data_IF_277543628016
#
_entry.id   IF_277543628016
#
_cell.length_a   1.000
_cell.length_b   1.000
_cell.length_c   1.000
_cell.angle_alpha   90.00
_cell.angle_beta   90.00
_cell.angle_gamma   90.00
#
_symmetry.space_group_name_H-M   'P 1'
#
loop_
_entity.id
_entity.type
_entity.pdbx_description
1 polymer ?
#
# COMPACT_ATOMS: atom_id res chain seq x y z
N UNK A 1 3.16 13.30 -6.43
CA UNK A 1 3.23 12.17 -6.54
C UNK A 1 4.24 11.74 -8.08
N UNK A 2 5.44 11.45 -7.84
CA UNK A 2 6.04 10.48 -9.40
C UNK A 2 5.30 9.92 -9.35
N UNK A 3 5.11 9.39 -11.09
CA UNK A 3 4.12 8.57 -11.41
C UNK A 3 4.86 7.39 -11.65
N UNK A 4 6.37 7.25 -11.31
CA UNK A 4 6.90 5.88 -11.63
C UNK A 4 7.59 5.80 -10.01
N UNK A 5 7.27 4.32 -9.56
CA UNK A 5 8.04 3.87 -8.49
C UNK A 5 9.23 3.09 -8.85
N UNK A 6 10.50 3.97 -8.92
CA UNK A 6 11.74 3.03 -8.98
C UNK A 6 12.27 1.56 -8.40
N UNK A 7 12.18 0.70 -8.59
CA UNK A 7 12.71 -0.75 -8.42
C UNK A 7 13.92 -0.73 -8.31
N UNK A 8 14.66 -0.65 -6.86
CA UNK A 8 15.93 -0.87 -7.50
C UNK A 8 16.52 -2.50 -7.19
N UNK A 9 17.38 -3.03 -8.09
CA UNK A 9 18.34 -4.62 -7.92
C UNK A 9 17.55 -5.58 -9.12
N UNK A 10 16.92 -4.79 -9.44
CA UNK A 10 16.53 -5.77 -10.27
C UNK A 10 16.80 -5.08 -11.96
N UNK A 11 17.29 -5.80 -13.11
CA UNK A 11 17.72 -5.72 -14.31
C UNK A 11 16.51 -5.81 -15.04
N UNK A 12 16.02 -4.46 -16.06
CA UNK A 12 15.04 -4.88 -17.06
C UNK A 12 16.04 -5.15 -18.19
N UNK A 13 14.85 -5.61 -19.01
CA UNK A 13 15.02 -5.91 -20.62
C UNK A 13 15.82 -4.49 -21.49
N UNK A 14 16.13 -4.45 -22.42
CA UNK A 14 16.63 -3.30 -23.01
C UNK A 14 15.59 -2.58 -23.53
N UNK A 15 15.14 -1.12 -23.38
CA UNK A 15 14.54 -1.07 -24.06
C UNK A 15 13.25 -0.27 -23.15
N UNK A 16 13.38 -1.37 -22.04
CA UNK A 16 11.85 -1.55 -20.82
C UNK A 16 12.59 -0.59 -19.65
N UNK A 17 13.18 0.35 -19.54
CA UNK A 17 13.59 0.53 -18.52
C UNK A 17 12.91 1.74 -17.33
N UNK A 18 11.54 2.06 -18.22
CA UNK A 18 10.34 2.76 -17.46
C UNK A 18 9.43 1.68 -17.23
N UNK A 19 9.62 0.37 -17.66
CA UNK A 19 8.36 -0.40 -17.81
C UNK A 19 8.21 -1.15 -16.33
N UNK A 20 7.15 -1.48 -15.38
CA UNK A 20 7.09 -1.97 -13.96
C UNK A 20 7.80 -3.46 -13.92
N UNK A 21 8.77 -3.54 -12.93
CA UNK A 21 9.22 -5.17 -13.61
C UNK A 21 8.15 -6.08 -12.59
N UNK A 22 7.45 -5.90 -12.27
CA UNK A 22 5.80 -6.45 -11.35
C UNK A 22 4.64 -5.72 -12.02
N UNK A 23 3.25 -6.56 -12.62
CA UNK A 23 2.53 -6.78 -13.23
C UNK A 23 1.21 -7.28 -12.67
N UNK A 24 -0.26 -6.43 -12.48
CA UNK A 24 -1.21 -7.15 -11.88
C UNK A 24 -1.63 -8.70 -12.56
N UNK A 25 -1.45 -9.72 -12.15
CA UNK A 25 -1.83 -10.54 -11.72
C UNK A 25 -3.21 -11.80 -12.39
N UNK A 26 -3.86 -11.34 -13.40
CA UNK A 26 -4.78 -11.81 -13.46
C UNK A 26 -4.65 -13.34 -13.17
N UNK A 27 -5.58 -14.06 -12.59
CA UNK A 27 -6.82 -13.30 -12.06
C UNK A 27 -6.52 -12.44 -11.12
N UNK A 28 -6.13 -11.39 -10.74
CA UNK A 28 -5.51 -10.88 -8.91
C UNK A 28 -6.31 -10.64 -8.38
N UNK A 29 -7.11 -10.64 -7.60
CA UNK A 29 -7.67 -10.37 -6.17
C UNK A 29 -6.62 -9.38 -5.83
N UNK A 30 -7.18 -7.88 -6.02
CA UNK A 30 -6.25 -6.54 -5.13
C UNK A 30 -7.91 -5.89 -5.00
N UNK A 31 -8.08 -5.99 -3.45
CA UNK A 31 -9.10 -5.51 -2.87
C UNK A 31 -9.19 -4.29 -1.56
N UNK A 32 -9.76 -3.65 -1.31
CA UNK A 32 -9.94 -2.78 -0.12
C UNK A 32 -11.04 -2.77 0.08
N UNK A 33 -10.99 -2.61 1.53
CA UNK A 33 -12.56 -2.53 2.63
C UNK A 33 -12.17 -1.76 3.19
N UNK A 34 -13.12 -0.37 3.77
CA UNK A 34 -13.22 0.38 4.65
C UNK A 34 -14.06 0.21 5.78
N UNK A 35 -14.47 0.15 6.87
CA UNK A 35 -15.45 0.07 8.31
C UNK A 35 -15.01 1.34 8.82
N UNK A 36 -16.27 2.19 8.88
CA UNK A 36 -15.66 3.10 10.11
C UNK A 36 -17.33 3.34 10.86
N UNK A 37 -17.22 3.85 12.21
CA UNK A 37 -17.71 4.06 13.54
C UNK A 37 -17.82 5.31 13.86
N UNK A 38 -18.93 6.01 13.99
CA UNK A 38 -18.62 7.57 14.72
C UNK A 38 -19.77 7.46 16.06
N UNK A 39 -18.96 8.00 17.20
CA UNK A 39 -19.42 8.19 18.56
C UNK A 39 -19.52 10.04 18.40
N UNK A 40 -20.63 10.51 18.73
CA UNK A 40 -20.69 12.19 18.87
C UNK A 40 -19.81 12.82 18.23
N UNK A 41 -18.82 13.73 18.73
CA UNK A 41 -17.92 13.99 17.59
C UNK A 41 -16.28 13.54 17.30
N UNK A 42 -16.32 11.97 17.66
CA UNK A 42 -14.84 11.06 16.91
C UNK A 42 -15.60 10.14 16.56
N UNK A 43 -14.95 10.02 15.20
CA UNK A 43 -14.88 8.90 14.03
C UNK A 43 -13.90 7.92 13.93
N UNK A 44 -14.10 6.61 13.63
CA UNK A 44 -12.83 5.39 13.84
C UNK A 44 -12.83 4.99 12.52
N UNK A 45 -12.13 5.33 11.66
CA UNK A 45 -12.00 4.40 10.17
C UNK A 45 -10.91 3.71 9.83
N UNK A 46 -11.10 2.30 9.70
CA UNK A 46 -10.43 1.20 9.52
C UNK A 46 -10.64 0.45 8.03
N UNK A 47 -9.19 0.75 7.71
CA UNK A 47 -8.90 0.17 6.28
C UNK A 47 -8.09 -0.55 5.90
N UNK A 48 -8.26 -1.54 5.09
CA UNK A 48 -7.19 -2.93 4.93
C UNK A 48 -7.39 -3.13 3.26
N UNK A 49 -6.02 -2.98 2.53
CA UNK A 49 -5.16 -3.35 1.59
C UNK A 49 -5.43 -4.75 1.33
N UNK A 50 -5.36 -5.25 0.09
CA UNK A 50 -4.83 -6.56 -0.31
C UNK A 50 -3.81 -6.01 -1.83
N UNK A 51 -3.17 -6.62 -2.02
CA UNK A 51 -2.57 -6.82 -3.30
C UNK A 51 -1.51 -7.74 -3.28
N UNK A 52 -1.59 -8.59 -5.17
CA UNK A 52 -0.77 -8.96 -5.08
C UNK A 52 -0.36 -9.01 -6.72
N UNK A 53 1.04 -8.91 -6.97
CA UNK A 53 1.75 -8.50 -8.47
C UNK A 53 2.05 -9.87 -8.99
N UNK A 54 2.44 -9.76 -10.02
CA UNK A 54 3.20 -10.70 -10.69
C UNK A 54 4.41 -10.55 -11.50
N UNK A 55 5.50 -10.89 -11.87
CA UNK A 55 6.81 -10.86 -12.43
C UNK A 55 6.00 -10.52 -13.62
N UNK A 56 6.58 -9.29 -14.31
CA UNK A 56 6.50 -9.45 -16.05
C UNK A 56 7.67 -9.91 -16.50
N UNK A 57 7.27 -10.94 -17.16
CA UNK A 57 8.43 -11.82 -17.67
C UNK A 57 9.13 -11.43 -19.25
N UNK A 58 8.07 -10.15 -19.68
CA UNK A 58 8.62 -9.28 -21.16
C UNK A 58 9.39 -8.31 -20.50
N UNK A 59 9.41 -7.87 -19.14
CA UNK A 59 10.48 -6.75 -18.44
C UNK A 59 11.59 -7.14 -17.43
N UNK A 60 11.57 -8.64 -16.94
CA UNK A 60 12.54 -8.80 -16.13
C UNK A 60 12.44 -10.75 -16.64
N UNK A 61 14.03 -10.59 -17.15
CA UNK A 61 14.30 -12.09 -17.46
C UNK A 61 15.11 -13.21 -16.38
N UNK A 62 15.27 -11.97 -15.06
CA UNK A 62 16.32 -12.43 -13.86
C UNK A 62 15.45 -13.72 -13.23
N UNK A 63 15.41 -15.01 -13.52
CA UNK A 63 15.16 -16.31 -12.60
C UNK A 63 15.56 -16.02 -10.82
N UNK A 64 16.47 -15.11 -10.53
CA UNK A 64 16.44 -15.14 -9.50
C UNK A 64 15.21 -13.80 -8.62
N UNK A 65 14.85 -13.26 -9.55
CA UNK A 65 13.33 -11.99 -9.27
C UNK A 65 12.19 -13.30 -8.64
N UNK A 66 11.82 -12.86 -7.24
CA UNK A 66 10.21 -13.76 -7.38
C UNK A 66 9.61 -13.75 -8.14
N UNK A 67 8.73 -14.35 -8.27
CA UNK A 67 7.50 -14.78 -9.41
C UNK A 67 5.93 -14.33 -8.66
N UNK A 68 6.01 -13.42 -7.71
CA UNK A 68 5.13 -12.65 -7.03
C UNK A 68 5.52 -12.30 -6.28
N UNK A 69 4.58 -10.27 -5.95
CA UNK A 69 5.08 -9.72 -4.70
C UNK A 69 3.59 -9.18 -3.92
N UNK A 70 3.87 -9.75 -3.14
CA UNK A 70 2.11 -9.64 -2.28
C UNK A 70 2.42 -8.68 -0.93
N UNK A 71 1.43 -7.91 -0.75
CA UNK A 71 1.19 -6.56 -0.46
C UNK A 71 -0.27 -6.57 0.55
N UNK A 72 -0.01 -6.67 1.86
CA UNK A 72 -1.32 -6.35 2.83
C UNK A 72 -0.98 -4.59 3.90
N UNK A 73 -1.83 -4.08 3.79
CA UNK A 73 -1.62 -2.90 4.87
C UNK A 73 -3.05 -2.25 5.54
N UNK A 74 -3.20 -1.76 6.86
CA UNK A 74 -4.14 -1.90 7.30
C UNK A 74 -3.65 -0.43 7.81
N UNK A 75 -5.01 0.60 7.65
CA UNK A 75 -5.04 2.04 8.60
C UNK A 75 -5.80 2.19 9.20
N UNK A 76 -5.46 2.75 10.62
CA UNK A 76 -6.63 3.02 11.45
C UNK A 76 -6.25 4.78 11.46
N UNK A 77 -7.80 5.25 11.14
CA UNK A 77 -7.83 7.07 11.63
C UNK A 77 -8.94 7.12 12.37
N UNK A 78 -8.18 8.04 13.53
CA UNK A 78 -9.25 8.75 14.03
C UNK A 78 -9.65 10.13 13.92
N UNK A 79 -10.60 10.39 13.69
CA UNK A 79 -11.45 12.05 13.51
C UNK A 79 -11.86 12.06 14.83
N UNK A 80 -11.43 13.64 14.94
CA UNK A 80 -12.14 14.55 15.96
C UNK A 80 -13.08 16.15 15.56
N UNK A 81 -14.41 16.22 15.18
CA UNK A 81 -14.71 17.10 14.88
C UNK A 81 -15.16 18.17 16.25
N UNK A 82 -14.44 19.31 15.92
CA UNK A 82 -14.12 20.49 16.70
C UNK A 82 -15.61 21.59 16.91
N UNK A 83 -16.19 21.21 17.95
CA UNK A 83 -17.60 21.75 18.19
C UNK A 83 -17.31 23.45 18.41
N UNK A 84 -17.08 24.12 17.10
CA UNK A 84 -17.12 25.79 17.45
C UNK A 84 -18.51 26.24 17.11
N UNK A 85 -19.28 26.71 17.97
CA UNK A 85 -20.53 27.44 17.81
C UNK A 85 -20.69 28.67 17.02
N UNK A 86 -21.93 28.60 16.10
CA UNK A 86 -21.96 29.47 14.90
C UNK A 86 -21.32 29.20 13.76
N UNK A 87 -20.76 28.63 13.59
CA UNK A 87 -20.23 27.72 12.56
C UNK A 87 -20.65 27.11 11.14
N UNK A 88 -21.08 27.39 9.98
CA UNK A 88 -21.86 26.77 9.00
C UNK A 88 -21.54 25.33 8.52
N UNK A 89 -20.13 24.91 8.94
CA UNK A 89 -19.10 23.64 8.81
C UNK A 89 -18.40 23.27 10.00
N UNK A 90 -18.76 21.60 10.07
CA UNK A 90 -18.10 21.59 11.89
C UNK A 90 -16.67 21.39 11.45
N UNK A 91 -15.26 22.16 11.57
CA UNK A 91 -13.90 21.29 10.94
C UNK A 91 -13.49 20.61 11.99
N UNK A 92 -12.90 19.63 11.38
CA UNK A 92 -12.07 18.25 12.16
C UNK A 92 -10.86 18.10 11.79
N UNK A 93 -10.44 17.53 12.95
CA UNK A 93 -9.02 17.07 13.03
C UNK A 93 -8.91 15.82 13.02
N UNK A 94 -7.67 15.16 12.35
CA UNK A 94 -7.57 13.36 12.43
C UNK A 94 -6.53 12.84 12.62
N UNK A 95 -5.89 12.15 13.19
CA UNK A 95 -4.75 11.31 13.18
C UNK A 95 -4.55 10.06 12.63
N UNK A 96 -3.79 9.35 11.80
CA UNK A 96 -4.06 7.97 11.42
C UNK A 96 -2.67 7.31 11.79
N UNK A 97 -3.00 6.08 11.75
CA UNK A 97 -1.42 5.12 11.71
C UNK A 97 -1.66 3.94 11.06
N UNK A 98 -0.51 3.36 10.58
CA UNK A 98 -0.85 2.17 9.82
C UNK A 98 0.32 1.57 9.70
N UNK A 99 0.44 -0.50 9.13
CA UNK A 99 1.50 -0.96 8.70
C UNK A 99 0.84 -1.89 7.43
N UNK A 100 2.15 -1.91 6.60
CA UNK A 100 2.12 -2.74 5.32
C UNK A 100 3.30 -3.51 5.81
N UNK A 101 2.42 -5.19 5.40
CA UNK A 101 3.71 -6.19 5.25
C UNK A 101 3.52 -6.85 3.71
N UNK A 102 5.21 -6.68 3.23
CA UNK A 102 4.88 -7.07 1.99
C UNK A 102 5.90 -8.71 2.18
N UNK A 103 5.78 -9.59 1.18
CA UNK A 103 5.74 -10.72 1.10
C UNK A 103 6.83 -10.88 -0.11
N UNK A 104 7.86 -10.90 -0.92
CA UNK A 104 8.90 -11.01 -1.81
C UNK A 104 9.57 -12.09 -2.16
N UNK A 105 9.02 -13.59 -2.17
CA UNK A 105 9.28 -14.71 -1.91
C UNK A 105 10.10 -14.76 -2.95
N UNK A 106 11.84 -15.03 -3.56
CA UNK A 106 12.69 -15.22 -4.50
C UNK A 106 12.98 -16.87 -4.53
N UNK A 107 13.40 -17.04 -5.92
CA UNK A 107 13.66 -18.71 -6.21
C UNK A 107 15.04 -18.93 -5.58
N UNK A 108 16.10 -18.00 -5.03
CA UNK A 108 17.05 -17.72 -4.51
C UNK A 108 16.91 -18.53 -3.24
N UNK A 109 17.74 -19.59 -2.88
CA UNK A 109 17.41 -19.88 -1.51
C UNK A 109 18.23 -19.04 -0.23
N UNK A 110 19.01 -17.93 -0.42
CA UNK A 110 19.19 -16.66 0.41
C UNK A 110 18.48 -15.95 0.86
N UNK A 111 17.71 -15.61 -0.15
CA UNK A 111 16.65 -15.14 -0.06
C UNK A 111 14.51 -15.19 -0.76
N UNK A 112 14.58 -16.60 -0.60
CA UNK A 112 13.33 -17.20 -0.47
C UNK A 112 12.04 -16.89 0.63
N UNK A 113 12.27 -16.55 1.68
CA UNK A 113 11.08 -15.91 2.49
C UNK A 113 11.14 -14.03 3.04
N UNK A 114 11.71 -13.60 1.58
CA UNK A 114 11.93 -12.13 2.25
C UNK A 114 10.22 -11.27 1.93
N UNK A 115 10.50 -10.87 3.32
CA UNK A 115 9.57 -10.21 4.05
C UNK A 115 9.54 -8.89 4.71
N UNK A 116 9.24 -8.03 4.54
CA UNK A 116 8.67 -6.67 5.58
C UNK A 116 7.82 -6.06 6.15
N UNK A 117 8.21 -5.07 7.01
CA UNK A 117 7.23 -4.20 7.58
C UNK A 117 7.25 -2.74 7.26
N UNK A 118 6.48 -1.92 6.58
CA UNK A 118 6.62 -0.19 6.82
C UNK A 118 5.42 -0.18 7.82
N UNK A 119 5.62 1.05 8.21
CA UNK A 119 4.57 1.98 9.39
C UNK A 119 4.50 3.17 8.63
N UNK A 120 2.95 3.59 8.73
CA UNK A 120 2.74 5.31 8.44
C UNK A 120 1.69 6.09 9.56
N UNK A 121 2.16 7.08 9.47
CA UNK A 121 1.62 7.94 10.37
C UNK A 121 1.20 9.27 9.04
N UNK A 122 -0.31 9.52 9.69
CA UNK A 122 -1.06 10.87 8.63
C UNK A 122 -1.66 11.66 10.28
N UNK A 123 -1.94 13.08 9.58
CA UNK A 123 -2.33 14.42 10.56
C UNK A 123 -2.92 14.73 9.19
N UNK A 124 -4.39 14.46 9.68
CA UNK A 124 -5.38 15.51 8.74
C UNK A 124 -5.95 16.54 9.90
N UNK A 125 -6.31 17.63 8.63
CA UNK A 125 -7.47 18.87 9.19
C UNK A 125 -8.18 19.11 7.91
N UNK A 126 -9.41 19.23 8.52
CA UNK A 126 -10.55 20.22 7.09
C UNK A 126 -11.91 21.04 7.62
#
# INVERSE_FOLDING_TARGET
>A
LPFYTKIDGITNAIGKDKDSPFKASFPTLAGSGAFGYKMDDIKVDVEGLYSQLAKDATVVSDDKAADSVTAFSGLVNVYYDIAIEDMPITPYVGVGVGAAYISNPSKADAVKEQKGFGFAYQAKAG
#
